data_IF_038731602226
#
_entry.id   IF_038731602226
#
_cell.length_a   1.000
_cell.length_b   1.000
_cell.length_c   1.000
_cell.angle_alpha   90.00
_cell.angle_beta   90.00
_cell.angle_gamma   90.00
#
_symmetry.space_group_name_H-M   'P 1'
#
loop_
_entity.id
_entity.type
_entity.pdbx_description
1 polymer ?
#
# COMPACT_ATOMS: atom_id res chain seq x y z
N UNK A 1 28.17 -11.26 -15.41
CA UNK A 1 27.79 -9.66 -14.83
C UNK A 1 28.92 -9.41 -13.71
N UNK A 2 28.50 -10.18 -13.27
CA UNK A 2 28.97 -10.26 -11.27
C UNK A 2 30.40 -10.10 -11.39
N UNK A 3 31.17 -10.39 -12.54
CA UNK A 3 32.84 -10.09 -13.17
C UNK A 3 32.78 -8.31 -13.16
N UNK A 4 32.44 -7.93 -13.25
CA UNK A 4 32.00 -6.15 -13.42
C UNK A 4 31.84 -5.22 -12.25
N UNK A 5 31.64 -6.19 -11.27
CA UNK A 5 31.45 -5.91 -9.94
C UNK A 5 32.72 -6.21 -9.02
N UNK A 6 33.66 -6.83 -9.49
CA UNK A 6 34.43 -7.44 -8.16
C UNK A 6 35.26 -6.62 -8.00
N UNK A 7 35.44 -5.43 -8.48
CA UNK A 7 36.05 -3.73 -7.47
C UNK A 7 35.13 -2.70 -6.61
N UNK A 8 33.79 -3.93 -6.41
CA UNK A 8 33.15 -3.36 -5.21
C UNK A 8 33.40 -4.02 -3.83
N UNK A 9 33.16 -2.88 -2.99
CA UNK A 9 33.48 -3.55 -1.82
C UNK A 9 32.45 -4.82 -0.98
N UNK A 10 30.64 -3.75 -1.27
CA UNK A 10 29.64 -4.64 -1.10
C UNK A 10 29.11 -3.92 -2.79
N UNK A 11 27.87 -5.31 -3.05
CA UNK A 11 26.84 -4.72 -3.83
C UNK A 11 25.67 -5.67 -3.97
N UNK A 12 24.92 -5.22 -4.36
CA UNK A 12 23.30 -5.51 -4.53
C UNK A 12 22.99 -5.35 -5.97
N UNK A 13 22.56 -6.47 -6.89
CA UNK A 13 21.80 -6.13 -7.77
C UNK A 13 20.34 -6.79 -7.86
N UNK A 14 19.34 -6.53 -8.51
CA UNK A 14 18.06 -6.88 -7.88
C UNK A 14 17.53 -6.87 -9.78
N UNK A 15 17.15 -7.94 -10.12
CA UNK A 15 16.76 -8.12 -11.60
C UNK A 15 15.49 -8.52 -11.70
N UNK A 16 14.15 -7.39 -12.11
CA UNK A 16 12.84 -7.75 -12.17
C UNK A 16 12.68 -7.83 -13.90
N UNK A 17 11.59 -8.95 -13.49
CA UNK A 17 11.23 -9.29 -15.11
C UNK A 17 9.60 -9.49 -14.56
N UNK A 18 8.78 -8.12 -15.18
CA UNK A 18 6.97 -8.45 -15.48
C UNK A 18 6.80 -8.72 -16.35
N UNK A 19 5.80 -9.64 -16.95
CA UNK A 19 4.62 -9.83 -18.18
C UNK A 19 3.43 -9.28 -17.02
N UNK A 20 2.91 -8.13 -17.87
CA UNK A 20 1.70 -7.91 -17.62
C UNK A 20 0.73 -7.53 -18.35
N UNK A 21 -1.28 -8.47 -18.45
CA UNK A 21 -1.88 -8.14 -19.13
C UNK A 21 -2.89 -6.71 -18.90
N UNK A 22 -3.24 -6.22 -19.51
CA UNK A 22 -4.35 -5.02 -19.27
C UNK A 22 -5.65 -5.17 -19.87
N UNK A 23 -6.48 -5.24 -19.08
CA UNK A 23 -7.95 -4.92 -20.08
C UNK A 23 -9.03 -3.96 -19.33
N UNK A 24 -9.15 -2.96 -20.14
CA UNK A 24 -9.73 -1.82 -20.26
C UNK A 24 -11.54 -1.95 -20.71
N UNK A 25 -12.22 -1.44 -19.75
CA UNK A 25 -13.87 -1.04 -19.97
C UNK A 25 -14.05 0.22 -20.05
N UNK A 26 -15.16 0.64 -20.66
CA UNK A 26 -15.61 1.73 -20.44
C UNK A 26 -17.00 1.71 -21.10
N UNK A 27 -18.28 2.45 -20.67
CA UNK A 27 -19.41 2.37 -21.11
C UNK A 27 -20.62 0.82 -20.83
N UNK A 28 -19.53 0.37 -19.92
CA UNK A 28 -19.86 -1.28 -19.69
C UNK A 28 -19.58 -1.97 -20.47
N UNK A 29 -18.37 -2.24 -21.02
CA UNK A 29 -18.02 -2.28 -22.45
C UNK A 29 -16.64 -2.69 -22.52
N UNK A 30 -16.05 -3.91 -22.94
CA UNK A 30 -14.59 -4.34 -22.79
C UNK A 30 -14.05 -3.47 -24.68
N UNK A 31 -13.02 -2.63 -23.86
CA UNK A 31 -12.66 -1.98 -24.91
C UNK A 31 -11.16 -2.48 -25.49
N UNK A 32 -10.32 -2.30 -24.83
CA UNK A 32 -9.16 -2.41 -24.77
C UNK A 32 -8.19 -3.14 -24.17
N UNK A 33 -7.37 -4.58 -25.06
CA UNK A 33 -6.77 -5.24 -24.24
C UNK A 33 -5.11 -4.78 -24.70
N UNK A 34 -4.19 -4.73 -23.61
CA UNK A 34 -2.34 -4.15 -23.48
C UNK A 34 -2.29 -5.01 -23.08
N UNK A 35 -0.74 -5.92 -23.73
CA UNK A 35 -0.04 -6.75 -23.28
C UNK A 35 1.54 -6.07 -23.21
N UNK A 36 2.36 -5.52 -22.03
CA UNK A 36 3.74 -5.75 -21.95
C UNK A 36 4.25 -6.00 -21.49
N UNK A 37 6.00 -6.16 -21.47
CA UNK A 37 6.98 -6.69 -20.33
C UNK A 37 7.68 -5.68 -20.60
N UNK A 38 8.52 -5.42 -18.99
CA UNK A 38 9.23 -4.81 -18.50
C UNK A 38 10.51 -5.96 -17.88
N UNK A 39 11.62 -5.00 -18.05
CA UNK A 39 12.42 -5.70 -18.01
C UNK A 39 13.95 -4.70 -16.90
N UNK A 40 13.93 -4.75 -15.97
CA UNK A 40 14.76 -3.76 -14.69
C UNK A 40 15.74 -4.35 -13.88
N UNK A 41 17.00 -3.66 -13.98
CA UNK A 41 18.10 -4.64 -12.92
C UNK A 41 18.61 -3.24 -12.37
N UNK A 42 18.29 -3.29 -11.20
CA UNK A 42 18.84 -2.18 -10.30
C UNK A 42 20.16 -2.76 -9.73
N UNK A 43 21.38 -1.93 -9.28
CA UNK A 43 22.15 -2.49 -8.57
C UNK A 43 22.71 -0.93 -7.85
N UNK A 44 22.82 -1.11 -6.62
CA UNK A 44 23.19 -0.69 -5.78
C UNK A 44 25.04 -0.93 -5.40
N UNK A 45 25.84 -0.31 -5.58
CA UNK A 45 27.51 -0.38 -5.50
C UNK A 45 28.21 0.10 -4.27
N UNK A 46 28.72 -0.35 -3.34
CA UNK A 46 29.46 0.53 -2.17
C UNK A 46 31.34 0.48 -2.55
N UNK A 47 31.75 1.24 -2.37
CA UNK A 47 33.36 1.29 -2.30
C UNK A 47 33.54 2.37 -1.33
N UNK A 48 34.87 1.81 -0.70
CA UNK A 48 35.47 2.90 -0.07
C UNK A 48 34.63 4.04 0.92
N UNK A 49 33.32 3.15 1.74
CA UNK A 49 32.97 3.80 2.40
C UNK A 49 31.40 4.60 1.31
N UNK A 50 31.27 4.37 0.38
CA UNK A 50 30.61 5.58 -0.42
C UNK A 50 28.94 4.12 -1.61
N UNK A 51 27.98 4.66 -1.02
CA UNK A 51 27.04 4.06 -2.06
C UNK A 51 26.65 4.65 -3.12
N UNK A 52 26.04 4.31 -4.82
CA UNK A 52 25.54 4.82 -5.03
C UNK A 52 24.82 3.64 -5.60
N UNK A 53 23.46 3.93 -6.22
CA UNK A 53 22.89 3.02 -7.02
C UNK A 53 22.28 3.48 -8.11
N UNK A 54 21.60 3.00 -9.12
CA UNK A 54 21.39 3.32 -10.44
C UNK A 54 20.40 1.78 -11.25
N UNK A 55 19.38 2.34 -11.81
CA UNK A 55 18.59 1.35 -12.46
C UNK A 55 19.33 0.98 -13.76
N UNK A 56 18.92 0.10 -14.72
CA UNK A 56 19.03 -0.25 -15.94
C UNK A 56 17.90 -1.22 -17.06
N UNK A 57 17.22 0.07 -17.50
CA UNK A 57 15.93 -0.87 -18.38
C UNK A 57 16.83 -1.31 -19.61
N UNK A 58 15.89 -2.54 -20.13
CA UNK A 58 16.36 -3.91 -20.63
C UNK A 58 17.89 -3.87 -20.54
N UNK A 59 18.56 -4.51 -19.15
CA UNK A 59 19.86 -4.49 -19.32
C UNK A 59 20.51 -5.44 -20.32
N UNK A 60 21.99 -4.91 -20.88
CA UNK A 60 23.03 -6.06 -21.12
C UNK A 60 23.68 -5.48 -21.17
N UNK A 61 25.08 -6.36 -21.36
CA UNK A 61 26.42 -5.73 -20.75
C UNK A 61 27.02 -4.37 -21.12
N UNK A 62 27.15 -3.61 -22.13
CA UNK A 62 27.34 -2.64 -22.56
C UNK A 62 26.85 -1.20 -21.91
N UNK A 63 25.23 -1.90 -21.44
CA UNK A 63 24.89 -0.50 -20.19
C UNK A 63 25.05 -0.52 -19.49
N UNK A 64 25.03 -2.06 -18.69
CA UNK A 64 25.67 -2.12 -17.27
C UNK A 64 27.10 -1.69 -17.11
N UNK A 65 27.98 -2.21 -18.26
CA UNK A 65 29.72 -1.35 -17.97
C UNK A 65 29.38 0.32 -17.95
N UNK A 66 28.62 0.57 -18.98
CA UNK A 66 28.46 2.41 -19.10
C UNK A 66 27.81 2.70 -17.88
N UNK A 67 27.10 2.01 -17.26
CA UNK A 67 26.50 2.31 -15.91
C UNK A 67 27.29 2.43 -14.34
N UNK A 68 28.05 1.51 -14.38
CA UNK A 68 29.12 1.25 -13.16
C UNK A 68 30.47 2.26 -13.47
N UNK A 69 30.82 2.59 -15.22
CA UNK A 69 31.80 3.55 -15.17
C UNK A 69 31.25 4.90 -14.71
N UNK A 70 29.58 5.21 -15.28
CA UNK A 70 29.21 6.38 -14.40
C UNK A 70 29.01 6.50 -12.97
N UNK A 71 28.83 5.68 -12.31
CA UNK A 71 28.80 5.22 -10.83
C UNK A 71 29.43 5.67 -10.27
N UNK A 72 31.25 4.88 -10.84
CA UNK A 72 32.59 5.16 -9.74
C UNK A 72 32.84 7.41 -10.00
N UNK A 73 32.44 7.67 -11.44
CA UNK A 73 32.95 9.14 -11.25
C UNK A 73 31.94 9.50 -10.08
N UNK A 74 30.58 9.33 -10.20
CA UNK A 74 29.84 10.17 -9.36
C UNK A 74 29.99 9.99 -7.98
N UNK A 75 30.88 8.72 -7.41
CA UNK A 75 31.36 8.74 -6.17
C UNK A 75 32.57 9.15 -5.70
N UNK A 76 32.96 9.64 -6.31
CA UNK A 76 34.18 11.13 -6.29
C UNK A 76 33.37 12.19 -5.19
N UNK A 77 32.73 12.74 -5.69
CA UNK A 77 31.70 13.67 -4.74
C UNK A 77 30.51 13.94 -3.62
N UNK A 78 30.60 12.21 -3.51
CA UNK A 78 29.29 11.53 -2.28
C UNK A 78 30.39 11.59 -1.37
N UNK A 79 30.01 11.95 0.26
CA UNK A 79 30.49 11.71 1.29
C UNK A 79 30.64 10.47 1.68
N UNK A 80 31.45 9.96 2.33
CA UNK A 80 31.25 8.56 3.33
C UNK A 80 29.84 7.94 4.29
N UNK A 81 29.52 7.33 4.03
CA UNK A 81 28.22 6.05 4.65
C UNK A 81 28.50 4.99 5.06
N UNK A 82 28.09 4.90 6.41
CA UNK A 82 27.99 3.29 6.59
C UNK A 82 27.13 2.27 5.95
N UNK A 83 27.49 0.98 5.75
CA UNK A 83 26.44 0.31 4.71
C UNK A 83 26.52 -1.28 4.84
N UNK A 84 25.27 -1.99 5.35
CA UNK A 84 25.66 -3.30 5.99
C UNK A 84 24.96 -3.88 5.06
N UNK A 85 24.87 -5.26 4.71
CA UNK A 85 24.11 -6.15 3.92
C UNK A 85 23.58 -7.46 4.58
N UNK A 86 22.65 -7.95 4.76
CA UNK A 86 22.24 -9.16 5.20
C UNK A 86 22.88 -10.52 4.82
N UNK A 87 22.62 -11.69 5.24
CA UNK A 87 23.33 -13.07 4.77
C UNK A 87 21.71 -13.85 4.40
N UNK A 88 22.51 -14.73 3.42
CA UNK A 88 21.35 -16.09 3.23
C UNK A 88 21.20 -16.49 4.51
N UNK A 89 19.56 -16.34 4.26
CA UNK A 89 18.36 -17.25 5.69
C UNK A 89 17.85 -18.46 4.62
N UNK A 90 17.03 -18.77 5.51
CA UNK A 90 16.27 -20.30 4.92
C UNK A 90 14.98 -19.44 4.60
N UNK A 91 14.85 -19.37 3.69
CA UNK A 91 13.16 -19.36 3.02
C UNK A 91 12.28 -19.82 3.02
N UNK A 92 10.75 -19.60 3.34
CA UNK A 92 9.17 -19.97 3.19
C UNK A 92 8.89 -19.70 2.33
N UNK A 93 7.95 -20.63 1.60
CA UNK A 93 7.51 -20.27 0.18
C UNK A 93 5.87 -20.54 0.72
N UNK A 94 4.90 -19.22 1.38
CA UNK A 94 3.57 -19.78 1.84
C UNK A 94 2.56 -19.08 0.87
N UNK A 95 2.86 -18.44 -0.09
CA UNK A 95 2.15 -17.43 -0.46
C UNK A 95 1.68 -18.08 -1.89
N UNK A 96 -0.06 -17.87 -2.36
CA UNK A 96 -0.72 -18.24 -3.42
C UNK A 96 0.18 -17.77 -4.57
N UNK A 97 0.06 -18.45 -5.91
CA UNK A 97 0.88 -18.35 -7.58
C UNK A 97 -0.11 -18.72 -8.43
N UNK A 98 -1.02 -18.17 -8.97
CA UNK A 98 -1.78 -18.60 -9.80
C UNK A 98 -1.16 -18.40 -11.72
N UNK A 99 -1.16 -19.97 -11.59
CA UNK A 99 -0.78 -20.29 -13.12
C UNK A 99 -1.44 -20.20 -14.00
N UNK A 100 -2.86 -19.25 -13.65
CA UNK A 100 -3.49 -19.17 -15.00
C UNK A 100 -3.17 -17.36 -14.83
N UNK A 101 -2.67 -16.35 -13.92
CA UNK A 101 -2.83 -15.75 -13.99
C UNK A 101 -2.48 -14.71 -15.67
N UNK A 102 -1.93 -15.03 -16.54
CA UNK A 102 -2.20 -14.49 -17.98
C UNK A 102 -2.80 -14.94 -19.30
N UNK A 103 -3.52 -15.78 -18.55
CA UNK A 103 -4.79 -16.84 -19.66
C UNK A 103 -5.84 -15.36 -19.98
N UNK A 104 -5.78 -15.81 -21.27
CA UNK A 104 -6.70 -14.46 -21.53
C UNK A 104 -8.52 -14.75 -21.28
N UNK A 105 -8.85 -15.79 -21.32
CA UNK A 105 -10.65 -16.44 -20.99
C UNK A 105 -10.99 -15.89 -19.89
N UNK A 106 -9.50 -16.04 -18.59
CA UNK A 106 -9.84 -16.05 -17.07
C UNK A 106 -10.01 -14.66 -16.96
N UNK A 107 -9.09 -13.97 -17.33
CA UNK A 107 -9.10 -12.39 -17.21
C UNK A 107 -10.35 -12.17 -18.31
N UNK A 108 -10.58 -12.07 -19.23
CA UNK A 108 -11.61 -11.78 -19.71
C UNK A 108 -13.26 -12.11 -18.86
N UNK A 109 -13.47 -13.01 -18.27
CA UNK A 109 -14.32 -13.79 -17.98
C UNK A 109 -14.63 -13.28 -16.05
N UNK A 110 -13.49 -12.71 -15.48
CA UNK A 110 -13.29 -12.08 -14.47
C UNK A 110 -13.79 -10.31 -14.42
N UNK A 111 -13.51 -9.39 -15.74
CA UNK A 111 -13.46 -8.50 -16.28
C UNK A 111 -15.54 -8.64 -16.43
N UNK A 112 -15.33 -9.58 -17.03
CA UNK A 112 -17.15 -9.30 -17.59
C UNK A 112 -17.98 -9.66 -16.01
N UNK A 113 -17.71 -10.59 -15.31
CA UNK A 113 -18.36 -10.46 -13.80
C UNK A 113 -18.28 -9.13 -12.90
N UNK A 114 -16.98 -8.56 -13.33
CA UNK A 114 -16.96 -7.27 -12.48
C UNK A 114 -17.83 -5.95 -12.78
N UNK A 115 -18.14 -5.91 -14.46
CA UNK A 115 -18.90 -5.22 -14.95
C UNK A 115 -20.27 -5.42 -15.01
N UNK A 116 -20.86 -6.87 -14.90
CA UNK A 116 -21.79 -6.97 -14.52
C UNK A 116 -22.35 -7.03 -12.89
N UNK A 117 -21.61 -7.37 -11.77
CA UNK A 117 -21.84 -7.00 -10.28
C UNK A 117 -21.74 -5.33 -10.64
N UNK A 118 -20.83 -4.63 -11.06
CA UNK A 118 -20.92 -3.37 -10.60
C UNK A 118 -22.82 -2.34 -12.07
N UNK A 119 -23.40 -3.66 -12.64
CA UNK A 119 -24.17 -2.53 -13.03
C UNK A 119 -25.64 -2.86 -12.30
N UNK A 120 -25.15 -3.76 -11.68
CA UNK A 120 -26.53 -4.77 -10.28
C UNK A 120 -26.85 -3.06 -9.31
N UNK A 121 -25.76 -2.28 -9.36
CA UNK A 121 -25.44 -1.20 -8.24
C UNK A 121 -26.05 0.00 -9.21
N UNK A 122 -25.32 0.41 -10.59
CA UNK A 122 -25.37 1.88 -11.02
C UNK A 122 -25.89 1.21 -12.56
N UNK A 123 -25.31 2.41 -13.29
CA UNK A 123 -26.07 2.54 -14.64
C UNK A 123 -24.82 2.43 -15.95
N UNK A 124 -23.70 2.40 -15.36
CA UNK A 124 -22.49 2.56 -16.33
C UNK A 124 -21.14 2.00 -15.27
N UNK A 125 -20.33 1.15 -16.05
CA UNK A 125 -19.12 0.95 -15.33
C UNK A 125 -17.92 0.97 -16.27
N UNK A 126 -16.67 2.35 -15.61
CA UNK A 126 -15.57 1.93 -16.30
C UNK A 126 -14.13 1.47 -15.03
N UNK A 127 -13.28 1.25 -16.24
CA UNK A 127 -11.68 0.53 -15.25
C UNK A 127 -11.12 -0.44 -16.09
N UNK A 128 -10.20 -1.03 -15.13
CA UNK A 128 -9.40 -1.62 -15.29
C UNK A 128 -9.56 -2.95 -14.47
N UNK A 129 -8.89 -4.18 -15.29
CA UNK A 129 -7.93 -5.14 -14.62
C UNK A 129 -6.93 -5.54 -15.20
N UNK A 130 -6.09 -5.36 -14.16
CA UNK A 130 -4.49 -5.75 -15.02
C UNK A 130 -4.36 -7.08 -13.93
N UNK A 131 -3.02 -8.20 -14.80
CA UNK A 131 -2.96 -8.90 -14.59
C UNK A 131 -1.54 -9.30 -14.89
N UNK A 132 -0.98 -9.83 -13.57
CA UNK A 132 0.91 -9.73 -13.56
C UNK A 132 1.45 -10.99 -13.47
N UNK A 133 2.44 -11.46 -13.93
CA UNK A 133 3.28 -12.02 -13.43
C UNK A 133 4.51 -11.37 -13.29
N UNK A 134 5.28 -11.84 -12.39
CA UNK A 134 6.65 -11.02 -11.87
C UNK A 134 7.73 -12.20 -11.62
N UNK A 135 9.26 -12.25 -11.88
CA UNK A 135 10.29 -12.97 -11.74
C UNK A 135 11.30 -12.21 -10.87
N UNK A 136 11.65 -12.18 -9.16
CA UNK A 136 12.12 -11.39 -9.12
C UNK A 136 13.43 -11.93 -9.14
N UNK A 137 14.73 -11.79 -9.38
CA UNK A 137 16.42 -11.78 -9.25
C UNK A 137 16.89 -11.54 -7.67
N UNK A 138 17.26 -12.00 -7.00
CA UNK A 138 18.91 -11.05 -6.21
C UNK A 138 20.04 -11.67 -5.82
N UNK A 139 21.31 -10.98 -6.21
CA UNK A 139 22.43 -11.06 -5.98
C UNK A 139 23.13 -10.38 -5.24
N UNK A 140 23.95 -10.69 -4.17
CA UNK A 140 25.05 -9.51 -3.72
C UNK A 140 26.27 -10.37 -3.20
N UNK A 141 27.20 -9.56 -2.72
CA UNK A 141 28.45 -9.74 -2.75
C UNK A 141 28.68 -10.41 -1.35
N UNK A 142 27.40 -10.44 -0.21
CA UNK A 142 27.60 -12.28 1.03
C UNK A 142 27.21 -13.24 0.38
N UNK A 143 27.16 -13.13 -1.39
CA UNK A 143 26.63 -14.41 -1.84
C UNK A 143 25.51 -15.10 -1.76
N UNK A 144 24.46 -13.83 -1.26
CA UNK A 144 22.94 -13.94 -1.72
C UNK A 144 22.60 -14.28 -3.43
N UNK A 145 21.93 -15.45 -3.30
CA UNK A 145 21.86 -15.78 -5.34
C UNK A 145 20.27 -16.42 -4.79
N UNK A 146 19.02 -15.88 -5.16
CA UNK A 146 17.67 -16.00 -5.02
C UNK A 146 16.90 -15.45 -5.91
N UNK A 147 15.88 -16.21 -5.85
CA UNK A 147 14.58 -16.10 -7.31
C UNK A 147 13.20 -16.58 -6.56
N UNK A 148 12.62 -14.97 -7.00
CA UNK A 148 11.03 -15.67 -7.02
C UNK A 148 10.40 -15.36 -7.83
N UNK A 149 9.00 -15.86 -8.02
CA UNK A 149 7.86 -15.75 -9.14
C UNK A 149 6.57 -15.39 -7.93
N UNK A 150 5.95 -14.22 -8.65
CA UNK A 150 5.03 -13.64 -8.19
C UNK A 150 3.76 -13.66 -9.71
N UNK A 151 2.42 -13.55 -8.99
CA UNK A 151 1.36 -13.57 -9.45
C UNK A 151 0.70 -11.96 -8.54
N UNK A 152 -0.08 -11.43 -9.53
CA UNK A 152 -0.83 -10.39 -9.24
C UNK A 152 -2.25 -10.01 -9.81
N UNK A 153 -3.34 -9.65 -9.56
CA UNK A 153 -4.01 -9.33 -9.99
C UNK A 153 -5.10 -7.85 -10.01
N UNK A 154 -5.22 -7.14 -10.27
CA UNK A 154 -5.38 -5.88 -9.70
C UNK A 154 -6.98 -5.42 -10.41
N UNK A 155 -7.54 -5.16 -9.74
CA UNK A 155 -8.87 -4.45 -10.62
C UNK A 155 -9.03 -3.27 -9.84
N UNK A 156 -9.47 -2.20 -10.79
CA UNK A 156 -10.04 -1.07 -10.49
C UNK A 156 -11.45 -0.73 -11.23
N UNK A 157 -12.94 -0.31 -11.12
CA UNK A 157 -13.66 0.29 -11.42
C UNK A 157 -14.17 1.23 -10.77
N UNK A 158 -15.07 2.22 -11.59
CA UNK A 158 -15.70 3.14 -11.47
C UNK A 158 -17.26 2.51 -11.50
N UNK A 159 -18.66 2.35 -10.84
CA UNK A 159 -19.73 2.33 -11.06
C UNK A 159 -20.22 3.82 -11.11
N UNK A 160 -20.81 4.00 -11.80
CA UNK A 160 -21.35 5.58 -12.33
C UNK A 160 -22.68 5.83 -11.76
N UNK A 161 -23.45 6.45 -11.34
CA UNK A 161 -24.77 6.88 -11.37
C UNK A 161 -25.29 8.36 -11.59
N UNK A 162 -26.55 8.61 -12.37
CA UNK A 162 -26.83 9.81 -13.02
C UNK A 162 -25.55 10.57 -12.91
N UNK A 163 -25.35 11.63 -11.78
CA UNK A 163 -24.21 12.62 -11.17
C UNK A 163 -23.25 12.19 -10.29
N UNK A 164 -23.27 11.03 -9.76
CA UNK A 164 -22.18 10.62 -8.99
C UNK A 164 -21.44 9.30 -9.45
N UNK A 165 -20.61 8.78 -8.89
CA UNK A 165 -19.38 7.66 -9.10
C UNK A 165 -18.83 7.22 -7.93
N UNK A 166 -18.98 5.87 -7.60
CA UNK A 166 -18.14 4.83 -6.28
C UNK A 166 -17.02 4.14 -6.75
N UNK A 167 -15.69 4.13 -6.74
CA UNK A 167 -14.74 3.45 -6.87
C UNK A 167 -14.54 2.59 -6.05
N UNK A 168 -14.31 1.25 -6.39
CA UNK A 168 -14.05 0.14 -6.13
C UNK A 168 -12.62 -0.19 -6.84
N UNK A 169 -12.01 -1.11 -5.51
CA UNK A 169 -10.76 -1.40 -5.98
C UNK A 169 -10.22 -2.83 -5.26
N UNK A 170 -9.98 -3.80 -6.03
CA UNK A 170 -9.29 -5.05 -5.51
C UNK A 170 -8.11 -5.64 -6.07
N UNK A 171 -6.99 -6.19 -4.97
CA UNK A 171 -6.38 -7.03 -5.59
C UNK A 171 -6.10 -8.13 -4.87
N UNK A 172 -5.41 -8.97 -5.75
CA UNK A 172 -5.28 -10.44 -5.21
C UNK A 172 -3.52 -11.31 -6.13
N UNK A 173 -3.93 -12.48 -5.17
CA UNK A 173 -2.19 -13.10 -6.11
C UNK A 173 -3.24 -13.90 -7.13
N UNK A 174 -4.53 -14.08 -6.53
CA UNK A 174 -5.28 -14.90 -8.00
C UNK A 174 -6.00 -13.95 -8.85
N UNK A 175 -6.37 -14.74 -9.91
CA UNK A 175 -7.56 -13.78 -10.36
C UNK A 175 -8.86 -14.46 -10.46
N UNK A 176 -9.28 -15.95 -9.67
CA UNK A 176 -10.31 -16.11 -9.04
C UNK A 176 -11.04 -15.41 -8.26
N UNK A 177 -12.66 -15.15 -8.66
CA UNK A 177 -13.27 -14.08 -7.59
C UNK A 177 -12.81 -12.37 -7.24
N UNK A 178 -11.72 -12.40 -8.24
CA UNK A 178 -11.84 -10.80 -8.18
C UNK A 178 -12.91 -9.81 -9.02
N UNK A 179 -13.50 -10.33 -9.87
CA UNK A 179 -14.49 -9.74 -10.39
C UNK A 179 -16.47 -9.58 -9.63
N UNK A 180 -16.08 -10.66 -8.28
CA UNK A 180 -16.91 -10.73 -7.44
C UNK A 180 -17.35 -9.64 -6.55
N UNK A 181 -16.17 -9.14 -5.93
CA UNK A 181 -16.31 -7.97 -4.91
C UNK A 181 -16.03 -6.50 -5.19
N UNK A 182 -17.35 -6.08 -5.88
CA UNK A 182 -17.48 -4.71 -5.88
C UNK A 182 -17.86 -4.19 -4.61
N UNK A 183 -17.14 -2.91 -4.13
CA UNK A 183 -17.74 -2.06 -2.84
C UNK A 183 -18.57 -1.58 -2.93
N UNK A 184 -19.77 -1.17 -4.30
CA UNK A 184 -21.15 -0.95 -4.13
C UNK A 184 -22.10 -2.08 -3.54
N UNK A 185 -21.59 -3.25 -3.53
CA UNK A 185 -22.38 -4.41 -2.52
C UNK A 185 -22.97 -4.03 -1.32
N UNK A 186 -21.48 -3.52 -0.61
CA UNK A 186 -22.07 -3.06 0.65
C UNK A 186 -23.08 -1.67 0.65
N UNK A 187 -23.61 -0.86 -0.18
CA UNK A 187 -24.44 0.25 0.08
C UNK A 187 -25.63 0.49 -0.92
N UNK A 188 -26.69 -1.15 -0.70
CA UNK A 188 -27.39 -1.14 -1.32
C UNK A 188 -28.24 0.26 -1.71
N UNK A 189 -28.40 1.03 -1.30
CA UNK A 189 -29.23 2.43 -1.34
C UNK A 189 -28.66 3.35 -1.29
N UNK A 190 -27.77 4.19 -2.30
CA UNK A 190 -27.62 5.73 -2.30
C UNK A 190 -28.70 6.60 -1.84
N UNK A 191 -28.97 7.43 -0.91
CA UNK A 191 -29.92 8.24 -0.83
C UNK A 191 -29.50 9.62 -1.98
N UNK A 192 -31.39 10.07 -2.57
CA UNK A 192 -30.74 10.72 -3.71
C UNK A 192 -30.44 12.02 -3.08
N UNK A 193 -30.88 12.45 -1.60
CA UNK A 193 -30.87 13.56 -1.08
C UNK A 193 -29.61 14.06 -0.57
N UNK A 194 -29.47 15.42 -0.54
CA UNK A 194 -27.69 16.05 -0.69
C UNK A 194 -27.91 17.32 0.15
N UNK A 195 -26.62 16.76 1.18
CA UNK A 195 -26.37 18.41 2.12
C UNK A 195 -25.25 18.98 2.18
N UNK A 196 -24.94 20.19 2.52
CA UNK A 196 -23.73 19.98 2.79
C UNK A 196 -23.72 20.37 4.17
N UNK A 197 -22.29 19.69 4.10
CA UNK A 197 -21.81 19.60 5.39
C UNK A 197 -21.14 21.12 6.02
N UNK A 198 -21.59 21.35 7.48
CA UNK A 198 -20.86 22.29 7.64
C UNK A 198 -19.36 22.07 8.62
N UNK A 199 -18.22 23.14 8.42
CA UNK A 199 -16.97 23.08 9.37
C UNK A 199 -17.53 22.78 10.88
N UNK A 200 -16.27 21.87 11.10
CA UNK A 200 -16.76 21.31 12.75
C UNK A 200 -15.85 20.38 12.87
N UNK A 201 -16.37 19.58 14.03
CA UNK A 201 -15.79 18.34 14.57
C UNK A 201 -16.65 17.35 13.94
N UNK A 202 -16.42 16.00 13.78
CA UNK A 202 -17.30 15.22 13.30
C UNK A 202 -16.42 14.05 13.54
N UNK A 203 -17.50 13.12 14.12
CA UNK A 203 -17.28 11.55 13.76
C UNK A 203 -17.40 11.18 12.88
N UNK A 204 -16.48 10.32 12.29
CA UNK A 204 -16.59 9.54 11.10
C UNK A 204 -16.39 8.22 10.77
N UNK A 205 -17.08 8.01 9.58
CA UNK A 205 -16.72 6.10 9.51
C UNK A 205 -16.10 6.11 8.02
N UNK A 206 -14.64 5.69 8.27
CA UNK A 206 -14.15 5.24 7.28
C UNK A 206 -14.31 3.84 6.43
N UNK A 207 -14.34 4.00 5.33
CA UNK A 207 -14.37 2.85 4.36
C UNK A 207 -12.67 1.93 4.53
N UNK A 208 -12.92 0.65 4.13
CA UNK A 208 -11.25 0.00 3.93
C UNK A 208 -10.26 1.17 2.98
N UNK A 209 -11.14 1.84 1.86
CA UNK A 209 -10.46 2.10 1.01
C UNK A 209 -9.76 3.48 1.52
N UNK A 210 -10.64 4.27 2.04
CA UNK A 210 -10.00 5.34 2.85
C UNK A 210 -9.16 5.14 4.09
N UNK A 211 -9.39 3.91 4.82
CA UNK A 211 -8.47 4.02 6.28
C UNK A 211 -7.09 3.53 4.94
N UNK A 212 -7.45 2.23 4.61
CA UNK A 212 -6.07 2.14 3.78
C UNK A 212 -5.25 3.08 3.24
N UNK A 213 -5.82 4.24 2.69
CA UNK A 213 -4.73 5.56 2.43
C UNK A 213 -3.88 5.97 3.51
N UNK A 214 -4.56 6.34 5.01
CA UNK A 214 -3.65 6.30 5.98
C UNK A 214 -2.60 5.79 6.57
N UNK A 215 -3.53 4.68 6.63
CA UNK A 215 -1.99 3.40 6.79
C UNK A 215 -1.36 3.66 6.34
N UNK A 216 -1.40 3.68 5.02
CA UNK A 216 -0.35 3.35 3.75
C UNK A 216 0.87 4.04 4.08
N UNK A 217 0.34 5.37 4.50
CA UNK A 217 0.99 6.45 5.18
C UNK A 217 2.07 6.26 6.54
N UNK A 218 1.20 5.80 7.44
CA UNK A 218 1.10 5.46 8.60
C UNK A 218 2.71 4.27 8.39
N UNK A 219 2.67 3.36 7.56
CA UNK A 219 3.04 2.05 7.05
C UNK A 219 4.65 2.78 7.02
N UNK A 220 4.63 3.72 5.86
CA UNK A 220 6.10 4.41 5.16
C UNK A 220 6.58 5.14 6.85
N UNK A 221 6.14 5.93 7.40
CA UNK A 221 6.66 6.51 8.88
C UNK A 221 6.90 5.46 9.56
N UNK A 222 6.80 4.85 9.74
CA UNK A 222 7.50 3.43 10.49
C UNK A 222 8.71 2.94 9.90
N UNK A 223 9.14 3.73 8.89
CA UNK A 223 10.20 2.95 8.48
C UNK A 223 11.61 3.55 8.97
N UNK A 224 12.77 2.78 9.93
CA UNK A 224 13.96 3.69 10.51
C UNK A 224 14.71 4.88 9.91
N UNK A 225 14.64 4.76 8.07
CA UNK A 225 14.97 5.07 7.54
C UNK A 225 14.46 6.79 7.35
N UNK A 226 12.85 6.81 7.50
CA UNK A 226 11.97 8.14 7.75
C UNK A 226 12.40 8.55 9.12
N UNK A 227 12.15 7.67 10.15
CA UNK A 227 12.83 8.61 11.38
C UNK A 227 14.00 9.12 11.29
N UNK A 228 14.85 8.70 11.04
CA UNK A 228 16.31 9.15 11.21
C UNK A 228 16.70 10.26 10.02
N UNK A 229 15.66 10.46 9.15
CA UNK A 229 15.79 11.61 8.31
C UNK A 229 15.24 12.71 8.70
N UNK A 230 14.19 12.22 9.38
CA UNK A 230 13.66 13.48 9.98
C UNK A 230 12.06 13.62 9.46
N UNK A 231 11.61 12.30 8.25
CA UNK A 231 10.16 12.03 7.62
C UNK A 231 9.53 11.65 8.53
N UNK A 232 9.30 11.49 9.88
CA UNK A 232 8.31 10.49 10.61
C UNK A 232 7.70 11.54 11.55
N UNK A 233 6.68 11.42 12.29
CA UNK A 233 6.22 11.44 13.81
C UNK A 233 6.79 10.26 14.97
N UNK A 234 7.09 9.34 14.61
CA UNK A 234 7.62 8.08 15.14
C UNK A 234 8.81 8.82 16.12
N UNK A 235 9.30 9.59 16.02
CA UNK A 235 10.90 9.84 16.44
C UNK A 235 10.45 9.36 18.00
N UNK A 236 11.18 9.20 18.41
CA UNK A 236 11.46 8.95 19.99
C UNK A 236 10.02 8.11 20.87
N UNK A 237 9.26 7.65 20.17
CA UNK A 237 8.19 7.17 20.42
C UNK A 237 7.83 5.50 20.86
N UNK A 238 8.99 4.98 20.23
CA UNK A 238 9.05 3.13 20.54
C UNK A 238 8.68 3.39 22.27
N UNK A 239 7.81 2.28 22.50
CA UNK A 239 7.61 2.06 24.18
C UNK A 239 5.93 2.90 24.20
N UNK A 240 5.72 3.71 23.32
CA UNK A 240 4.59 4.69 23.74
C UNK A 240 3.54 4.68 23.04
N UNK A 241 1.77 4.82 23.65
CA UNK A 241 0.78 4.98 23.07
C UNK A 241 0.62 6.03 21.53
N UNK A 242 0.71 5.44 20.34
CA UNK A 242 0.80 6.20 19.34
C UNK A 242 -0.45 6.39 18.68
N UNK A 243 -1.48 5.35 19.13
CA UNK A 243 -2.73 4.50 18.69
C UNK A 243 -3.56 4.42 19.67
N UNK A 244 -4.92 4.09 19.59
CA UNK A 244 -6.03 3.76 20.44
C UNK A 244 -5.67 2.32 20.65
N UNK A 245 -6.10 1.52 21.95
CA UNK A 245 -5.78 0.03 22.23
C UNK A 245 -6.63 -0.89 21.77
N UNK A 246 -7.54 0.11 20.85
CA UNK A 246 -8.14 -1.27 19.81
C UNK A 246 -7.30 -1.38 18.39
N UNK A 247 -5.99 -0.79 18.40
CA UNK A 247 -5.43 -0.65 17.24
C UNK A 247 -4.19 -1.60 17.49
N UNK A 248 -3.91 -2.73 16.72
CA UNK A 248 -2.95 -3.10 16.09
C UNK A 248 -2.72 -3.47 14.36
N UNK A 249 -1.35 -2.86 14.67
CA UNK A 249 -0.92 -2.52 13.23
C UNK A 249 0.67 -3.52 13.37
N UNK A 250 0.37 -4.74 11.82
CA UNK A 250 1.70 -5.37 11.60
C UNK A 250 2.09 -5.19 10.29
N UNK A 251 3.36 -5.49 9.53
CA UNK A 251 3.74 -5.66 8.45
C UNK A 251 4.22 -7.17 8.08
N UNK A 252 3.91 -7.46 7.15
CA UNK A 252 4.26 -9.10 7.03
C UNK A 252 4.24 -9.09 5.42
N UNK A 253 5.78 -10.14 5.18
CA UNK A 253 5.88 -10.36 4.15
C UNK A 253 5.67 -11.60 3.95
N UNK A 254 5.00 -12.79 4.44
CA UNK A 254 4.30 -14.04 4.49
C UNK A 254 2.88 -13.85 4.63
N UNK A 255 2.62 -13.05 4.43
CA UNK A 255 0.46 -13.11 3.88
C UNK A 255 0.46 -13.87 2.89
N UNK A 256 -0.33 -14.96 2.70
CA UNK A 256 -0.55 -15.86 1.69
C UNK A 256 -1.12 -15.20 0.68
N UNK A 257 -2.29 -14.30 0.29
CA UNK A 257 -2.89 -13.69 -0.32
C UNK A 257 -2.27 -11.84 -0.34
N UNK A 258 -1.18 -11.68 0.40
CA UNK A 258 -0.51 -10.37 0.58
C UNK A 258 0.24 -9.90 -1.12
N UNK A 259 -0.39 -9.16 -2.21
CA UNK A 259 0.29 -8.90 -3.40
C UNK A 259 1.75 -8.39 -3.51
N UNK A 260 2.05 -8.17 -2.35
CA UNK A 260 3.35 -7.97 -1.86
C UNK A 260 4.44 -8.74 -1.12
N UNK A 261 3.47 -10.12 -0.72
CA UNK A 261 4.64 -11.09 -0.16
C UNK A 261 5.93 -11.56 -1.06
N UNK A 262 6.66 -11.75 -0.46
CA UNK A 262 8.02 -12.06 -1.30
C UNK A 262 8.87 -13.42 -0.19
N UNK A 263 9.36 -14.02 -0.64
CA UNK A 263 10.66 -14.86 -0.02
C UNK A 263 11.81 -14.48 1.10
N UNK A 264 11.87 -13.93 0.24
CA UNK A 264 12.88 -12.28 0.63
C UNK A 264 12.98 -11.51 0.34
N UNK A 265 13.51 -10.26 1.27
CA UNK A 265 13.84 -8.61 0.82
C UNK A 265 14.96 -8.26 -0.03
N UNK A 266 15.26 -7.44 0.22
CA UNK A 266 16.38 -7.22 -1.04
C UNK A 266 17.47 -7.07 -1.34
N UNK A 267 17.92 -7.64 0.40
CA UNK A 267 18.90 -7.85 0.70
C UNK A 267 19.23 -9.74 0.84
N UNK A 268 18.24 -9.99 0.13
CA UNK A 268 18.20 -11.64 0.85
C UNK A 268 17.64 -12.13 2.21
N UNK A 269 17.39 -11.76 2.85
CA UNK A 269 17.36 -11.57 4.20
C UNK A 269 15.77 -12.42 4.09
N UNK A 270 15.34 -13.67 4.88
CA UNK A 270 13.79 -13.69 5.08
C UNK A 270 12.87 -13.03 5.29
N UNK A 271 11.82 -12.91 4.93
CA UNK A 271 10.66 -12.01 5.02
C UNK A 271 9.70 -12.24 6.56
N UNK A 272 9.30 -11.60 7.48
CA UNK A 272 8.62 -12.44 8.27
C UNK A 272 7.22 -11.01 8.64
N UNK A 273 6.83 -11.41 9.95
CA UNK A 273 5.94 -10.65 10.23
C UNK A 273 6.38 -9.68 11.49
N UNK A 274 6.40 -8.48 11.38
CA UNK A 274 6.50 -7.55 12.07
C UNK A 274 5.73 -6.88 13.03
N UNK A 275 5.42 -6.99 14.25
CA UNK A 275 4.60 -5.92 14.86
C UNK A 275 4.90 -4.67 15.00
N UNK A 276 4.13 -3.78 14.47
CA UNK A 276 4.82 -2.50 14.51
C UNK A 276 4.16 -1.22 16.05
N UNK A 277 2.80 -1.97 15.66
CA UNK A 277 2.36 -0.87 16.93
C UNK A 277 0.86 -2.26 17.57
N UNK A 278 1.35 -2.62 18.71
CA UNK A 278 0.64 -3.50 19.40
C UNK A 278 -0.62 -3.07 20.72
N UNK A 279 -1.66 -2.93 20.26
CA UNK A 279 -3.04 -2.40 21.37
C UNK A 279 -2.50 -0.77 21.28
N UNK A 280 -1.95 -0.43 20.64
CA UNK A 280 -2.24 1.30 20.58
C UNK A 280 -0.37 1.58 20.76
N UNK A 281 0.35 0.67 21.58
CA UNK A 281 1.58 1.19 21.43
C UNK A 281 2.86 0.98 20.50
N UNK A 282 3.79 1.72 19.77
CA UNK A 282 4.99 1.60 19.24
C UNK A 282 6.11 0.65 19.47
N UNK A 283 5.86 -0.70 18.76
CA UNK A 283 6.84 -2.15 19.07
C UNK A 283 8.19 -1.31 18.56
N UNK A 284 7.88 -1.10 17.34
CA UNK A 284 9.63 -0.87 16.71
C UNK A 284 9.19 -0.33 15.34
N UNK A 285 10.67 -0.17 14.85
CA UNK A 285 10.47 0.62 13.38
C UNK A 285 10.64 -0.62 12.41
N UNK A 286 10.52 -0.14 11.04
CA UNK A 286 10.69 -1.72 9.88
C UNK A 286 12.91 -1.10 9.81
N UNK A 287 13.10 -2.06 9.43
CA UNK A 287 14.82 -2.12 9.50
C UNK A 287 15.01 -3.04 8.43
N UNK A 288 15.95 -2.55 7.83
CA UNK A 288 17.37 -3.19 7.12
C UNK A 288 18.39 -3.21 7.32
N UNK A 289 19.46 -4.36 6.97
CA UNK A 289 20.95 -4.36 7.94
C UNK A 289 21.46 -2.79 8.50
N UNK A 290 21.23 -2.35 7.61
CA UNK A 290 21.95 -1.12 7.53
C UNK A 290 21.30 -0.52 9.42
N UNK A 291 19.96 0.33 8.79
CA UNK A 291 19.17 0.72 9.59
C UNK A 291 19.49 -0.01 11.13
N UNK A 292 19.03 -1.45 11.24
CA UNK A 292 19.02 -2.27 12.26
C UNK A 292 20.43 -2.49 13.02
N UNK A 293 21.94 -1.78 12.50
CA UNK A 293 23.02 -2.13 12.97
C UNK A 293 23.28 -0.44 13.58
N UNK A 294 22.51 0.38 12.77
CA UNK A 294 22.51 1.74 13.83
C UNK A 294 21.70 1.95 14.79
N UNK A 295 20.65 0.83 15.16
CA UNK A 295 19.48 1.21 16.22
C UNK A 295 19.82 0.03 17.13
N UNK A 296 21.31 -0.73 16.81
CA UNK A 296 21.21 -1.66 17.90
C UNK A 296 20.62 -2.68 17.96
N UNK A 297 19.99 -2.82 16.90
CA UNK A 297 18.77 -4.09 17.09
C UNK A 297 18.57 -5.44 15.54
N UNK A 298 17.83 -5.82 15.69
CA UNK A 298 18.14 -6.97 14.36
C UNK A 298 16.85 -6.53 13.09
N UNK A 299 17.53 -6.98 12.05
CA UNK A 299 16.63 -6.40 10.84
C UNK A 299 14.75 -6.99 10.80
N UNK A 300 14.85 -6.40 10.49
CA UNK A 300 13.04 -6.61 10.52
C UNK A 300 12.71 -7.50 9.22
N UNK A 301 13.36 -7.68 8.12
CA UNK A 301 12.83 -8.44 6.99
C UNK A 301 12.42 -7.59 6.21
N UNK A 302 12.81 -5.97 6.54
CA UNK A 302 11.90 -4.72 5.33
C UNK A 302 13.10 -4.06 4.63
N UNK A 303 14.12 -4.98 4.41
CA UNK A 303 15.22 -4.24 3.00
C UNK A 303 14.54 -3.36 2.00
N UNK A 304 14.43 -2.31 1.78
CA UNK A 304 14.65 -2.01 0.51
C UNK A 304 16.22 -0.98 0.86
N UNK A 305 17.41 -1.48 0.17
CA UNK A 305 18.61 -1.21 0.07
C UNK A 305 18.76 0.16 0.77
N UNK A 306 18.03 1.15 0.32
CA UNK A 306 18.77 2.84 0.86
C UNK A 306 17.62 2.80 1.96
N UNK A 307 16.37 2.40 1.66
CA UNK A 307 15.43 2.87 2.74
C UNK A 307 14.02 1.45 3.43
N UNK A 308 14.34 1.10 4.65
CA UNK A 308 13.19 0.11 4.41
C UNK A 308 11.82 0.63 3.97
N UNK A 309 11.07 -0.47 3.99
CA UNK A 309 10.18 -0.49 2.85
C UNK A 309 8.76 -1.65 3.81
N UNK A 310 7.49 -1.10 3.74
CA UNK A 310 6.51 -2.05 4.22
C UNK A 310 6.19 -2.97 3.14
N UNK A 311 5.84 -4.80 3.51
CA UNK A 311 5.30 -5.45 2.18
C UNK A 311 3.79 -5.47 2.58
N UNK A 312 3.30 -6.04 3.31
CA UNK A 312 1.56 -5.61 3.40
C UNK A 312 1.41 -5.43 5.12
N UNK A 313 0.50 -4.08 5.08
CA UNK A 313 0.51 -3.55 6.34
C UNK A 313 -0.99 -4.68 6.70
N UNK A 314 -0.99 -5.18 8.12
CA UNK A 314 -2.26 -5.45 7.84
C UNK A 314 -2.96 -4.69 9.82
N UNK A 315 -3.90 -4.02 10.03
CA UNK A 315 -4.54 -3.69 10.64
C UNK A 315 -4.83 -4.66 11.56
N UNK A 316 -5.23 -5.07 12.51
CA UNK A 316 -5.82 -5.95 13.08
C UNK A 316 -7.57 -5.77 13.06
N UNK A 317 -8.58 -6.85 12.53
CA UNK A 317 -10.28 -6.17 12.59
C UNK A 317 -10.32 -6.33 13.91
N UNK A 318 -11.40 -5.70 14.59
CA UNK A 318 -12.27 -5.82 15.48
C UNK A 318 -13.18 -6.90 15.66
N UNK A 319 -14.28 -6.66 16.29
CA UNK A 319 -15.58 -7.29 16.63
C UNK A 319 -16.56 -7.12 15.69
N UNK A 320 -17.28 -5.78 15.46
CA UNK A 320 -18.10 -5.12 15.08
C UNK A 320 -18.51 -5.36 13.62
N UNK A 321 -19.73 -6.17 12.90
CA UNK A 321 -20.20 -5.90 11.90
C UNK A 321 -20.39 -4.36 11.06
N UNK A 322 -20.12 -4.12 10.39
CA UNK A 322 -20.45 -3.21 9.67
C UNK A 322 -22.00 -1.97 9.61
N UNK A 323 -23.19 -2.89 10.05
CA UNK A 323 -24.19 -2.36 10.14
C UNK A 323 -24.39 -1.91 11.36
N UNK A 324 -23.62 -2.64 12.65
CA UNK A 324 -23.91 -2.34 13.93
C UNK A 324 -22.64 -0.90 14.42
N UNK A 325 -21.83 -1.32 13.38
CA UNK A 325 -21.13 0.07 13.29
C UNK A 325 -21.87 1.53 13.31
N UNK A 326 -22.94 1.63 11.82
CA UNK A 326 -23.37 2.59 11.57
C UNK A 326 -24.80 2.59 12.23
N UNK A 327 -25.41 1.39 13.00
CA UNK A 327 -26.55 1.46 14.12
C UNK A 327 -25.81 2.70 15.10
N UNK A 328 -25.25 1.87 15.72
CA UNK A 328 -24.28 3.17 16.87
C UNK A 328 -23.87 4.50 16.61
N UNK A 329 -24.16 5.17 15.35
CA UNK A 329 -23.86 6.48 15.02
C UNK A 329 -24.99 7.66 15.12
N UNK A 330 -24.67 8.29 16.06
CA UNK A 330 -26.15 9.19 15.99
C UNK A 330 -25.91 10.46 14.79
N UNK A 331 -24.51 11.17 14.61
CA UNK A 331 -24.18 12.21 13.95
C UNK A 331 -23.03 12.20 13.26
N UNK A 332 -22.86 11.68 12.12
CA UNK A 332 -21.27 10.78 11.47
C UNK A 332 -21.47 11.04 9.95
N UNK A 333 -19.82 11.09 9.75
CA UNK A 333 -19.62 11.22 8.55
C UNK A 333 -18.93 9.85 7.61
N UNK A 334 -19.86 9.29 6.49
CA UNK A 334 -19.40 8.00 6.22
C UNK A 334 -18.53 8.40 4.99
N UNK A 335 -17.44 8.11 5.05
CA UNK A 335 -16.24 8.61 3.72
C UNK A 335 -15.60 7.24 3.12
N UNK A 336 -16.21 7.04 1.85
CA UNK A 336 -16.04 6.49 1.30
C UNK A 336 -14.34 5.95 0.58
N UNK A 337 -13.97 7.01 0.25
CA UNK A 337 -12.74 7.62 -0.31
C UNK A 337 -12.05 8.72 -0.19
N UNK A 338 -10.37 9.02 -0.06
CA UNK A 338 -9.62 10.04 0.12
C UNK A 338 -8.48 10.42 -0.87
N UNK A 339 -8.36 11.26 -1.60
CA UNK A 339 -7.54 11.66 -2.49
C UNK A 339 -6.67 12.71 -2.03
N UNK A 340 -5.39 12.95 -2.65
CA UNK A 340 -4.64 14.09 -2.32
C UNK A 340 -4.34 14.04 -1.00
N UNK A 341 -4.37 13.10 0.04
CA UNK A 341 -3.54 13.17 1.09
C UNK A 341 -2.05 13.63 1.08
N UNK A 342 -1.95 14.70 1.72
CA UNK A 342 -0.89 15.28 2.01
C UNK A 342 -0.21 16.20 3.40
N UNK A 343 0.60 15.68 3.63
CA UNK A 343 1.70 15.66 4.66
C UNK A 343 1.84 16.98 4.51
N UNK A 344 1.77 18.32 5.55
CA UNK A 344 2.48 19.42 5.18
C UNK A 344 3.11 19.61 6.92
N UNK A 345 3.30 18.51 7.51
CA UNK A 345 4.76 18.21 8.20
C UNK A 345 4.31 17.33 8.79
N UNK A 346 5.86 16.33 8.28
CA UNK A 346 5.68 15.10 7.85
C UNK A 346 6.23 14.49 9.47
N UNK A 347 6.61 15.44 10.34
CA UNK A 347 7.63 15.51 11.96
C UNK A 347 6.63 15.57 13.04
N UNK A 348 5.69 16.21 12.80
CA UNK A 348 4.11 16.40 13.77
C UNK A 348 3.02 15.48 13.69
N UNK A 349 3.15 14.91 11.80
CA UNK A 349 2.18 14.06 11.22
C UNK A 349 0.83 14.77 11.02
N UNK A 350 0.74 16.32 10.43
CA UNK A 350 -0.03 17.53 10.07
C UNK A 350 0.04 16.82 8.53
N UNK A 351 -1.85 15.96 8.34
CA UNK A 351 -1.94 16.28 7.01
C UNK A 351 -3.07 17.01 6.56
N UNK A 352 -3.45 17.28 5.87
CA UNK A 352 -5.18 17.61 4.97
C UNK A 352 -5.37 16.32 3.53
N UNK A 353 -6.53 15.63 3.58
CA UNK A 353 -6.85 15.17 2.54
C UNK A 353 -8.09 15.34 2.18
N UNK A 354 -8.51 14.95 0.93
CA UNK A 354 -9.84 15.53 0.40
C UNK A 354 -10.89 14.44 0.26
N UNK A 355 -11.90 13.85 0.67
CA UNK A 355 -13.34 13.19 0.66
C UNK A 355 -13.31 12.92 -1.55
N UNK A 356 -13.37 11.97 -1.26
CA UNK A 356 -13.43 11.93 -2.97
C UNK A 356 -15.00 11.14 -3.67
N UNK A 357 -15.27 10.77 -4.57
CA UNK A 357 -16.44 9.45 -4.94
C UNK A 357 -17.68 10.61 -4.30
N UNK A 358 -18.31 9.36 -3.17
CA UNK A 358 -19.97 9.64 -2.57
C UNK A 358 -19.58 9.97 -1.45
N UNK A 359 -19.79 10.47 -0.10
CA UNK A 359 -19.77 11.09 1.18
C UNK A 359 -20.89 10.69 1.80
N UNK A 360 -21.30 10.38 2.89
CA UNK A 360 -22.63 9.74 3.88
C UNK A 360 -22.76 10.95 4.56
N UNK A 361 -23.60 11.30 5.14
CA UNK A 361 -24.46 11.59 6.61
C UNK A 361 -25.03 10.56 7.29
N UNK A 362 -24.46 10.21 8.10
CA UNK A 362 -25.13 9.22 8.87
C UNK A 362 -25.94 10.10 10.14
N UNK A 363 -27.07 9.33 10.65
CA UNK A 363 -27.91 10.23 11.32
C UNK A 363 -28.95 9.18 11.81
N UNK A 364 -28.98 9.09 13.17
CA UNK A 364 -29.60 7.96 13.99
C UNK A 364 -29.45 6.68 13.89
N UNK A 365 -28.34 6.39 13.36
CA UNK A 365 -28.14 4.98 12.48
C UNK A 365 -28.51 5.06 11.68
N UNK A 366 -28.78 5.84 10.53
CA UNK A 366 -29.16 5.57 9.03
C UNK A 366 -28.67 6.47 7.99
N UNK A 367 -28.04 5.92 6.93
CA UNK A 367 -27.24 6.78 6.18
C UNK A 367 -28.71 7.47 5.11
N UNK A 368 -28.59 8.77 5.01
CA UNK A 368 -30.02 9.69 5.24
C UNK A 368 -29.19 10.75 3.90
N UNK A 369 -28.26 10.92 3.78
CA UNK A 369 -28.03 12.36 2.81
C UNK A 369 -26.87 12.07 1.93
N UNK A 370 -26.38 12.17 0.74
CA UNK A 370 -25.05 12.82 -0.09
C UNK A 370 -24.62 13.83 0.62
N UNK A 371 -23.12 13.81 0.70
CA UNK A 371 -22.64 14.93 1.21
C UNK A 371 -21.32 15.42 0.36
N UNK A 372 -20.90 16.14 0.45
CA UNK A 372 -19.47 16.56 -0.80
C UNK A 372 -18.88 18.06 -0.37
N UNK A 373 -18.18 18.08 -0.91
CA UNK A 373 -16.76 19.17 -0.57
C UNK A 373 -16.07 18.90 0.94
N UNK A 374 -16.14 17.71 1.42
CA UNK A 374 -15.65 17.14 2.78
C UNK A 374 -13.91 17.78 2.45
N UNK A 375 -13.28 18.14 3.57
CA UNK A 375 -11.86 18.34 3.89
C UNK A 375 -11.83 18.05 4.94
N UNK A 376 -10.77 16.51 4.86
CA UNK A 376 -10.29 16.20 6.38
C UNK A 376 -8.71 17.32 6.63
N UNK A 377 -8.85 18.06 8.01
CA UNK A 377 -7.41 18.38 8.11
C UNK A 377 -7.23 17.91 9.67
N UNK A 378 -6.31 17.45 9.55
CA UNK A 378 -6.07 16.20 11.08
C UNK A 378 -4.91 16.09 11.10
N UNK A 379 -3.65 15.85 12.25
CA UNK A 379 -3.02 15.26 12.75
C UNK A 379 -3.20 13.22 12.87
N UNK A 380 -2.13 12.79 11.97
CA UNK A 380 -2.27 11.28 12.09
C UNK A 380 -2.25 10.52 13.35
N UNK A 381 -1.09 10.89 14.40
CA UNK A 381 -1.43 10.12 15.80
C UNK A 381 -2.88 10.81 16.33
N UNK A 382 -3.24 11.88 16.18
CA UNK A 382 -4.55 11.96 16.85
C UNK A 382 -5.67 11.19 16.07
N UNK A 383 -5.86 10.99 14.93
CA UNK A 383 -6.93 9.73 14.07
C UNK A 383 -6.69 8.44 14.68
N UNK A 384 -5.15 7.71 14.69
CA UNK A 384 -4.95 6.84 15.31
C UNK A 384 -5.38 6.42 16.72
N UNK A 385 -5.08 7.45 17.46
CA UNK A 385 -5.65 7.90 18.79
C UNK A 385 -7.34 7.67 18.93
N UNK A 386 -7.95 8.08 18.16
CA UNK A 386 -9.36 8.70 17.74
C UNK A 386 -10.22 7.45 17.68
N UNK A 387 -9.47 5.89 16.73
CA UNK A 387 -10.20 4.83 16.33
C UNK A 387 -11.19 4.45 17.35
N UNK A 388 -12.06 4.95 17.52
CA UNK A 388 -13.26 3.89 18.54
C UNK A 388 -13.51 2.48 18.36
N UNK A 389 -13.73 2.31 17.23
CA UNK A 389 -14.04 0.50 16.81
C UNK A 389 -13.40 -0.25 15.29
N UNK A 390 -13.42 -1.08 15.31
CA UNK A 390 -13.24 -1.64 13.95
C UNK A 390 -14.11 -2.65 13.38
N UNK A 391 -14.29 -2.97 12.21
CA UNK A 391 -14.73 -3.84 11.68
C UNK A 391 -14.18 -5.17 12.11
N UNK A 392 -15.07 -6.47 11.70
CA UNK A 392 -13.94 -7.63 11.91
C UNK A 392 -13.47 -8.12 10.47
N UNK A 393 -13.87 -7.71 9.49
CA UNK A 393 -13.33 -8.04 8.26
C UNK A 393 -12.99 -6.70 7.73
N UNK A 394 -11.75 -7.23 7.00
CA UNK A 394 -10.60 -6.66 6.07
C UNK A 394 -10.76 -6.60 4.75
N UNK A 395 -10.04 -5.68 4.12
CA UNK A 395 -10.21 -5.98 2.49
C UNK A 395 -8.81 -5.42 1.81
N UNK A 396 -7.87 -6.27 1.44
CA UNK A 396 -7.06 -5.50 1.09
C UNK A 396 -6.96 -4.29 -0.48
N UNK A 397 -6.02 -3.68 0.17
CA UNK A 397 -6.63 -2.20 -0.78
C UNK A 397 -4.78 -1.86 -1.46
N UNK A 398 -4.77 -1.73 -2.75
CA UNK A 398 -3.75 -1.10 -2.92
C UNK A 398 -4.31 -0.63 -4.39
N UNK A 399 -3.49 0.87 -4.42
CA UNK A 399 -3.74 1.22 -5.74
C UNK A 399 -3.13 2.82 -5.95
N UNK A 400 -3.56 3.99 -6.66
CA UNK A 400 -2.11 4.99 -6.58
C UNK A 400 -2.17 6.05 -5.78
N UNK A 401 -3.21 5.81 -4.61
CA UNK A 401 -3.45 6.61 -2.74
C UNK A 401 -3.17 5.53 -2.29
N UNK A 402 -2.35 4.20 -2.50
CA UNK A 402 -2.28 3.49 -1.63
C UNK A 402 -1.01 2.78 -2.04
N UNK A 403 0.61 3.44 -1.94
CA UNK A 403 1.65 2.76 -2.79
C UNK A 403 2.29 1.95 -1.74
N UNK A 404 1.39 1.62 -1.00
CA UNK A 404 2.04 -0.55 -0.37
C UNK A 404 0.46 -0.60 0.35
N UNK A 405 0.34 -1.94 -0.10
CA UNK A 405 -0.63 -3.13 0.36
C UNK A 405 -1.34 -2.63 1.58
N UNK A 406 -2.47 -2.61 1.98
CA UNK A 406 -3.22 -2.19 3.11
C UNK A 406 -4.58 -3.19 3.47
N UNK A 407 -4.22 -4.12 4.38
CA UNK A 407 -5.37 -4.77 4.94
C UNK A 407 -6.35 -4.48 5.86
N UNK A 408 -6.97 -3.44 5.11
CA UNK A 408 -7.81 -2.59 6.39
C UNK A 408 -9.35 -2.76 6.48
N UNK A 409 -9.81 -2.50 7.74
CA UNK A 409 -10.93 -3.44 8.19
C UNK A 409 -11.89 -1.53 8.18
N UNK A 410 -12.72 -2.06 8.07
CA UNK A 410 -13.62 -0.37 8.16
C UNK A 410 -13.54 0.32 9.53
N UNK A 411 -13.14 1.78 10.02
CA UNK A 411 -12.90 2.44 11.02
C UNK A 411 -13.89 3.84 11.90
N UNK A 412 -14.25 3.56 12.97
CA UNK A 412 -14.87 4.93 13.54
C UNK A 412 -13.79 5.60 13.99
N UNK A 413 -13.55 6.77 13.82
CA UNK A 413 -12.44 8.21 14.10
C UNK A 413 -13.36 8.84 14.78
N UNK A 414 -13.68 9.44 15.94
CA UNK A 414 -14.20 10.22 16.66
C UNK A 414 -13.13 11.82 16.26
N UNK A 415 -14.20 12.67 16.54
CA UNK A 415 -13.46 14.30 16.93
C UNK A 415 -12.48 14.37 16.08
N UNK A 416 -12.63 14.23 14.15
CA UNK A 416 -12.72 14.41 13.48
C UNK A 416 -12.57 16.04 12.99
N UNK A 417 -11.70 16.72 12.63
CA UNK A 417 -11.30 18.42 11.78
C UNK A 417 -12.28 18.09 10.53
N UNK A 418 -13.38 18.88 10.33
CA UNK A 418 -14.08 18.63 8.53
C UNK A 418 -13.81 20.31 9.05
N UNK A 419 -12.99 20.57 7.57
CA UNK A 419 -13.64 21.66 6.78
C UNK A 419 -14.25 21.80 5.43
N UNK A 420 -14.82 22.44 4.93
CA UNK A 420 -15.53 22.63 3.52
C UNK A 420 -15.40 23.52 2.63
N UNK A 421 -15.32 23.21 1.93
CA UNK A 421 -14.74 23.78 0.35
C UNK A 421 -15.76 25.25 -0.19
N UNK A 422 -17.49 25.05 0.68
CA UNK A 422 -18.16 25.43 0.26
C UNK A 422 -17.76 27.45 0.01
N UNK A 423 -17.75 27.45 -1.20
CA UNK A 423 -18.26 28.63 -1.83
C UNK A 423 -20.04 28.60 -2.81
#
# INVERSE_FOLDING_TARGET
MIDLLKNFDKFVVIEKETKTKQLRFYNSKIGIIKEWNDREMELFLYKKGKLVSFSVENPDRKKVKKGIEKAEKIMRYIPPMSFELGKRDKYTNNKYFDENILNDESILKETEKAIEKSLEYGEESAGALYSTKENLKIENSNGVCCEDINSVAYLSIRTLFKNQSLHSVNCSRTLDGIGEKIFCDEFLKIPEKKKFVKEGKYDILLTPIAFANLISYFANFSSAFAVDSGYSFLENKIGTKVASECITIYDSGIERDGIFSRKFDDEGISTQKTTIVEEGELKTYLHNSTTALKHNCETTGNAGIISPMPWNTIVDGGDYKIDEMIEDLSNALLITNVWYTRFHNYRTGDFSTVARDIAFHIKNGEILEIVRGIRISENMERVLKNVACLSKEKRQIYWWEVENPVFAPYAVVKDVSITTTNR
#
